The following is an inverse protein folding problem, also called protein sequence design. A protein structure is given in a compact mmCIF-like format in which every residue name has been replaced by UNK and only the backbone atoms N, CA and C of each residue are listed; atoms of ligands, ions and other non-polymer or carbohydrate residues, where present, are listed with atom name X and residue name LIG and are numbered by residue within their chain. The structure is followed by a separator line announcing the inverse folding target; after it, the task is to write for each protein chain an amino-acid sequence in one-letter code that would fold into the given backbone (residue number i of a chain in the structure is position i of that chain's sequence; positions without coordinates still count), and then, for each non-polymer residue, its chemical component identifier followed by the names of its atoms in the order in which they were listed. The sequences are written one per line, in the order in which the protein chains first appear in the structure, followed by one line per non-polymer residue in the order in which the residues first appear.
data_IF_594304895964
#
_entry.id   IF_594304895964
#
_cell.length_a   1.000
_cell.length_b   1.000
_cell.length_c   1.000
_cell.angle_alpha   90.00
_cell.angle_beta   90.00
_cell.angle_gamma   90.00
#
_symmetry.space_group_name_H-M   'P 1'
#
loop_
_entity.id
_entity.type
_entity.pdbx_description
1 polymer ?
#
# COMPACT_ATOMS: atom_id res chain seq x y z
N UNK A 1 -4.84 14.98 4.79
CA UNK A 1 -4.10 14.33 6.34
C UNK A 1 -2.82 14.09 6.45
N UNK A 2 -2.87 14.47 8.35
CA UNK A 2 -1.98 14.56 8.84
C UNK A 2 -1.25 13.22 8.64
N UNK A 3 0.27 13.12 8.78
CA UNK A 3 0.87 11.97 9.37
C UNK A 3 1.41 12.03 10.66
N UNK A 4 0.10 11.46 11.58
CA UNK A 4 0.18 11.51 12.93
C UNK A 4 1.28 10.18 13.31
N UNK A 5 2.12 10.77 14.04
CA UNK A 5 3.14 9.71 14.84
C UNK A 5 2.47 9.00 15.64
N UNK A 6 3.17 7.49 15.92
CA UNK A 6 2.33 6.42 16.61
C UNK A 6 3.72 6.00 17.65
N UNK A 7 3.54 5.56 18.86
CA UNK A 7 4.86 5.07 19.63
C UNK A 7 4.69 3.55 18.79
N UNK A 8 6.27 3.30 19.29
CA UNK A 8 6.48 2.01 18.33
C UNK A 8 5.69 1.02 18.68
N UNK A 9 5.66 0.76 20.33
CA UNK A 9 4.77 -0.49 20.61
C UNK A 9 3.48 -0.56 20.04
N UNK A 10 2.72 0.40 19.88
CA UNK A 10 1.48 0.68 19.11
C UNK A 10 1.44 -0.05 17.35
N UNK A 11 2.27 0.40 16.98
CA UNK A 11 2.65 -0.05 15.33
C UNK A 11 3.19 -1.54 15.50
N UNK A 12 3.59 -1.67 16.50
CA UNK A 12 4.36 -3.42 16.63
C UNK A 12 3.28 -4.06 16.84
N UNK A 13 2.53 -3.82 17.74
CA UNK A 13 1.33 -4.65 18.28
C UNK A 13 0.05 -5.12 16.85
N UNK A 14 -0.12 -3.42 16.01
CA UNK A 14 -0.67 -4.28 14.43
C UNK A 14 0.04 -4.95 13.53
N UNK A 15 1.06 -4.85 13.63
CA UNK A 15 2.21 -5.44 12.73
C UNK A 15 1.72 -7.03 13.24
N UNK A 16 1.96 -7.28 14.51
CA UNK A 16 1.96 -8.65 14.84
C UNK A 16 0.46 -9.30 14.33
N UNK A 17 -0.77 -8.35 14.68
CA UNK A 17 -2.05 -8.39 14.10
C UNK A 17 -2.21 -8.97 13.04
N UNK A 18 -1.64 -7.93 12.14
CA UNK A 18 -2.21 -8.32 10.66
C UNK A 18 -0.89 -9.39 10.42
N UNK A 19 -0.06 -9.63 10.85
CA UNK A 19 0.76 -11.08 10.74
C UNK A 19 0.03 -12.07 10.66
N UNK A 20 -0.29 -12.54 12.23
CA UNK A 20 -1.77 -13.75 12.45
C UNK A 20 -2.70 -13.66 11.39
N UNK A 21 -3.38 -12.45 11.29
CA UNK A 21 -4.86 -12.47 10.88
C UNK A 21 -5.37 -12.26 9.01
N UNK A 22 -4.13 -11.18 8.61
CA UNK A 22 -4.18 -10.92 7.40
C UNK A 22 -3.08 -11.49 6.23
N UNK A 23 -2.03 -12.05 6.64
CA UNK A 23 -1.30 -12.95 6.27
C UNK A 23 -1.32 -14.08 5.47
N UNK A 24 -2.22 -14.97 6.14
CA UNK A 24 -2.83 -16.08 6.09
C UNK A 24 -3.94 -16.18 4.78
N UNK A 25 -4.67 -14.97 4.81
CA UNK A 25 -5.44 -14.67 3.97
C UNK A 25 -4.86 -14.30 2.46
N UNK A 26 -3.57 -13.26 2.47
CA UNK A 26 -2.80 -12.87 0.66
C UNK A 26 -2.20 -14.35 0.95
N UNK A 27 -1.94 -15.36 1.33
CA UNK A 27 -1.26 -16.28 1.22
C UNK A 27 -1.96 -17.58 0.43
N UNK A 28 -2.71 -17.29 0.71
CA UNK A 28 -4.34 -18.15 0.37
C UNK A 28 -4.63 -17.73 -0.67
N UNK A 29 -4.75 -16.61 -1.12
CA UNK A 29 -4.95 -15.64 -2.43
C UNK A 29 -6.72 -15.56 -2.05
N UNK A 30 -6.95 -15.49 -0.79
CA UNK A 30 -8.23 -15.30 -0.66
C UNK A 30 -8.36 -13.40 -0.58
N UNK A 31 -7.52 -13.29 -0.06
CA UNK A 31 -7.20 -11.60 -0.15
C UNK A 31 -6.38 -10.81 -1.30
N UNK A 32 -6.83 -10.10 -2.01
CA UNK A 32 -5.76 -9.60 -3.63
C UNK A 32 -5.66 -8.30 -3.98
N UNK A 33 -4.62 -7.78 -3.43
CA UNK A 33 -4.23 -5.97 -3.91
C UNK A 33 -4.74 -5.96 -5.30
N UNK A 34 -5.85 -4.51 -5.55
CA UNK A 34 -6.05 -4.75 -7.14
C UNK A 34 -4.84 -3.65 -7.63
N UNK A 35 -4.03 -3.82 -8.07
CA UNK A 35 -2.85 -2.72 -8.69
C UNK A 35 -3.25 -2.29 -9.80
N UNK A 36 -3.00 -0.81 -9.91
CA UNK A 36 -3.45 0.01 -11.12
C UNK A 36 -2.86 0.52 -12.44
N UNK A 37 -1.85 0.63 -12.03
CA UNK A 37 -0.64 1.15 -12.67
C UNK A 37 0.76 0.59 -11.84
N UNK A 38 1.90 0.47 -12.68
CA UNK A 38 3.40 0.67 -12.07
C UNK A 38 4.35 1.28 -12.70
N UNK A 39 5.06 2.15 -12.25
CA UNK A 39 5.71 2.53 -12.67
C UNK A 39 6.85 2.99 -12.55
N UNK A 40 8.10 2.82 -12.94
CA UNK A 40 10.04 3.17 -12.28
C UNK A 40 9.65 4.12 -11.39
N UNK A 41 10.48 4.08 -10.53
CA UNK A 41 10.67 5.26 -9.30
C UNK A 41 11.22 6.38 -9.84
N UNK A 42 11.99 6.48 -10.87
CA UNK A 42 12.45 7.77 -11.89
C UNK A 42 11.13 7.94 -12.30
N UNK A 43 9.90 7.91 -12.15
CA UNK A 43 8.52 8.30 -13.20
C UNK A 43 7.56 8.61 -11.65
N UNK A 44 8.28 8.72 -10.60
CA UNK A 44 7.26 8.90 -9.73
C UNK A 44 6.00 10.34 -9.86
N UNK A 45 7.06 11.44 -10.73
CA UNK A 45 5.97 12.59 -11.09
C UNK A 45 4.86 12.11 -11.51
N UNK A 46 4.82 11.41 -12.48
CA UNK A 46 3.58 10.90 -13.54
C UNK A 46 2.67 9.86 -12.72
N UNK A 47 3.49 9.34 -12.02
CA UNK A 47 2.51 8.04 -11.15
C UNK A 47 1.79 8.98 -9.91
N UNK A 48 1.94 10.10 -9.77
CA UNK A 48 1.88 11.12 -8.41
C UNK A 48 0.60 11.73 -9.48
N UNK A 49 0.98 12.66 -10.81
CA UNK A 49 -0.62 13.33 -11.59
C UNK A 49 -1.53 12.14 -11.78
N UNK A 50 -1.03 10.34 -12.48
CA UNK A 50 -2.15 9.77 -12.24
C UNK A 50 -3.29 9.54 -11.00
N UNK A 51 -2.55 9.69 -10.06
CA UNK A 51 -3.34 9.87 -8.69
C UNK A 51 -4.02 11.00 -8.76
N UNK A 52 -3.56 11.92 -8.84
CA UNK A 52 -4.05 13.54 -8.63
C UNK A 52 -5.30 13.69 -9.36
N UNK A 53 -5.49 12.83 -10.61
CA UNK A 53 -6.23 12.79 -11.92
C UNK A 53 -7.96 12.15 -10.85
N UNK A 54 -7.54 11.40 -10.47
CA UNK A 54 -8.91 10.09 -9.67
C UNK A 54 -8.94 9.30 -10.14
N UNK A 55 -8.26 8.99 -11.10
CA UNK A 55 -8.79 7.84 -12.25
C UNK A 55 -8.44 6.46 -11.77
N UNK A 56 -7.40 6.29 -10.56
CA UNK A 56 -6.78 4.94 -10.04
C UNK A 56 -7.77 4.23 -9.42
N UNK A 57 -8.34 2.67 -10.19
CA UNK A 57 -8.58 2.10 -8.80
C UNK A 57 -7.82 1.37 -8.57
N UNK A 58 -7.54 1.47 -6.93
CA UNK A 58 -6.40 0.43 -6.44
C UNK A 58 -5.13 1.24 -6.36
N UNK A 59 -4.00 0.14 -6.06
CA UNK A 59 -2.75 1.05 -5.92
C UNK A 59 -1.99 1.05 -7.59
N UNK A 60 -1.37 2.26 -7.15
CA UNK A 60 0.02 2.83 -7.67
C UNK A 60 0.88 2.01 -7.33
N UNK A 61 1.92 0.98 -8.09
CA UNK A 61 3.12 0.87 -7.40
C UNK A 61 4.72 1.79 -8.19
N UNK A 62 5.49 2.11 -7.05
CA UNK A 62 6.71 2.11 -7.66
C UNK A 62 7.71 0.99 -7.64
N UNK A 63 7.92 1.02 -9.18
CA UNK A 63 9.47 -0.19 -9.20
C UNK A 63 10.81 0.38 -8.98
N UNK A 64 12.11 -0.24 -8.63
CA UNK A 64 13.37 -0.21 -8.71
C UNK A 64 14.14 -0.18 -9.89
#
# INVERSE_FOLDING_TARGET
STLRPRPVDFKGAIARALRQRAWPLLEQGAIKPIVHATFPLAQAAQAHAMMESGENIGKIILTA
#
